data_IF_565342047022
#
_entry.id   IF_565342047022
#
_cell.length_a   1.000
_cell.length_b   1.000
_cell.length_c   1.000
_cell.angle_alpha   90.00
_cell.angle_beta   90.00
_cell.angle_gamma   90.00
#
_symmetry.space_group_name_H-M   'P 1'
#
loop_
_entity.id
_entity.type
_entity.pdbx_description
1 polymer ?
#
# COMPACT_ATOMS: atom_id res chain seq x y z
N UNK A 1 -15.29 15.10 5.13
CA UNK A 1 -16.06 13.92 5.75
C UNK A 1 -14.69 13.39 5.51
N UNK A 2 -14.10 12.61 6.28
CA UNK A 2 -12.72 11.54 6.84
C UNK A 2 -12.95 10.47 6.40
N UNK A 3 -12.57 9.72 5.30
CA UNK A 3 -13.08 8.63 4.85
C UNK A 3 -11.86 7.75 4.89
N UNK A 4 -11.96 6.03 5.82
CA UNK A 4 -10.49 5.45 5.67
C UNK A 4 -10.10 5.30 4.74
N UNK A 5 -8.73 4.71 4.43
CA UNK A 5 -8.51 4.09 3.25
C UNK A 5 -9.05 2.93 3.03
N UNK A 6 -9.16 2.16 1.55
CA UNK A 6 -9.50 1.11 1.53
C UNK A 6 -10.55 1.47 -0.03
N UNK A 7 -11.16 0.34 -0.13
CA UNK A 7 -12.43 0.27 -1.64
C UNK A 7 -13.95 0.42 -0.68
N UNK A 8 -14.24 1.09 -1.67
CA UNK A 8 -15.79 1.43 -1.59
C UNK A 8 -16.27 1.73 -2.94
N UNK A 9 -17.80 1.42 -2.58
CA UNK A 9 -18.67 0.71 -3.99
C UNK A 9 -19.91 2.16 -3.83
N UNK A 10 -20.18 2.92 -4.65
CA UNK A 10 -21.10 4.25 -4.40
C UNK A 10 -22.03 4.18 -5.59
N UNK A 11 -22.90 4.86 -5.68
CA UNK A 11 -23.76 5.50 -6.86
C UNK A 11 -24.27 6.90 -6.39
N UNK A 12 -24.42 7.61 -7.15
CA UNK A 12 -25.30 9.23 -7.02
C UNK A 12 -27.03 8.82 -7.28
N UNK A 13 -28.01 9.35 -6.82
CA UNK A 13 -28.77 9.53 -6.67
C UNK A 13 -29.15 10.91 -7.33
N UNK A 14 -29.85 10.84 -8.43
CA UNK A 14 -30.14 12.41 -9.12
C UNK A 14 -31.50 12.21 -9.59
N UNK A 15 -32.42 13.21 -9.27
CA UNK A 15 -33.82 12.98 -9.65
C UNK A 15 -34.43 11.75 -8.68
N UNK A 16 -33.78 11.46 -7.55
CA UNK A 16 -34.67 10.00 -7.38
C UNK A 16 -34.18 8.82 -7.72
N UNK A 17 -33.20 8.84 -9.20
CA UNK A 17 -33.19 7.83 -9.26
C UNK A 17 -31.19 7.50 -9.42
N UNK A 18 -30.84 6.25 -9.15
CA UNK A 18 -30.01 5.83 -8.64
C UNK A 18 -29.09 5.82 -9.96
N UNK A 19 -27.83 5.99 -10.19
CA UNK A 19 -26.95 6.18 -11.00
C UNK A 19 -25.63 6.18 -10.60
N UNK A 20 -24.64 5.13 -11.90
CA UNK A 20 -23.24 4.69 -11.29
C UNK A 20 -22.88 6.74 -11.90
N UNK A 21 -21.36 6.52 -11.72
CA UNK A 21 -20.53 7.27 -11.55
C UNK A 21 -20.79 7.41 -13.32
N UNK A 22 -20.64 7.79 -14.39
CA UNK A 22 -20.42 7.77 -16.02
C UNK A 22 -19.13 7.85 -16.41
N UNK A 23 -18.46 9.14 -15.55
CA UNK A 23 -17.03 8.69 -15.66
C UNK A 23 -15.88 8.24 -14.89
N UNK A 24 -16.06 7.12 -13.91
CA UNK A 24 -15.82 6.31 -13.28
C UNK A 24 -15.76 4.49 -13.88
N UNK A 25 -14.70 4.17 -14.55
CA UNK A 25 -14.61 3.01 -15.30
C UNK A 25 -14.73 1.94 -14.00
N UNK A 26 -14.36 2.40 -13.33
CA UNK A 26 -14.25 0.96 -12.01
C UNK A 26 -15.85 0.85 -11.57
N UNK A 27 -16.24 -0.50 -11.49
CA UNK A 27 -17.17 -0.86 -11.40
C UNK A 27 -17.49 -2.31 -10.91
N UNK A 28 -18.54 -2.70 -9.96
CA UNK A 28 -19.20 -3.91 -9.61
C UNK A 28 -20.46 -4.25 -9.78
N UNK A 29 -20.60 -5.70 -9.93
CA UNK A 29 -21.89 -5.94 -10.45
C UNK A 29 -22.59 -6.07 -8.75
N UNK A 30 -23.99 -5.48 -9.09
CA UNK A 30 -24.65 -5.51 -7.26
C UNK A 30 -25.77 -6.49 -7.51
N UNK A 31 -26.19 -6.59 -6.47
CA UNK A 31 -27.37 -7.89 -5.99
C UNK A 31 -28.40 -7.83 -7.44
N UNK A 32 -28.43 -6.82 -7.34
CA UNK A 32 -29.88 -6.04 -8.62
C UNK A 32 -29.53 -6.38 -10.14
N UNK A 33 -28.29 -6.96 -10.44
CA UNK A 33 -28.02 -7.12 -11.86
C UNK A 33 -27.97 -5.83 -13.09
N UNK A 34 -27.52 -4.74 -11.58
CA UNK A 34 -26.75 -3.54 -12.15
C UNK A 34 -25.46 -3.54 -11.41
N UNK A 35 -24.71 -1.79 -11.83
CA UNK A 35 -23.20 -1.86 -11.00
C UNK A 35 -23.15 -0.57 -10.18
N UNK A 36 -22.29 -0.95 -9.12
CA UNK A 36 -21.61 -0.05 -8.24
C UNK A 36 -20.80 0.64 -9.05
N UNK A 37 -20.24 1.91 -8.51
CA UNK A 37 -19.10 2.53 -9.16
C UNK A 37 -18.19 1.89 -7.61
N UNK A 38 -16.87 2.11 -7.89
CA UNK A 38 -15.41 1.56 -7.53
C UNK A 38 -14.83 2.71 -7.15
N UNK A 39 -14.79 2.95 -6.22
CA UNK A 39 -13.24 4.24 -5.31
C UNK A 39 -12.37 3.83 -4.91
N UNK A 40 -10.78 2.96 -5.04
CA UNK A 40 -10.05 2.95 -3.96
C UNK A 40 -9.14 4.18 -2.97
N UNK A 41 -9.62 4.25 -2.05
CA UNK A 41 -9.07 5.51 -1.22
C UNK A 41 -7.84 5.26 -0.53
N UNK A 42 -6.80 5.74 -0.76
CA UNK A 42 -5.06 6.03 -0.51
C UNK A 42 -5.16 6.52 0.81
N UNK A 43 -3.97 6.34 1.50
CA UNK A 43 -3.47 7.50 1.76
C UNK A 43 -1.44 7.53 2.12
N UNK A 44 -1.32 8.20 2.07
CA UNK A 44 0.21 8.29 2.77
C UNK A 44 0.66 7.66 4.07
N UNK A 45 1.60 7.13 3.43
CA UNK A 45 2.35 5.80 4.93
C UNK A 45 4.16 5.56 4.51
N UNK A 46 4.77 6.76 5.38
CA UNK A 46 5.78 6.60 5.50
C UNK A 46 6.27 5.27 6.15
N UNK A 47 7.26 4.65 5.49
CA UNK A 47 8.42 3.75 5.91
C UNK A 47 9.92 4.46 6.11
N UNK A 48 10.34 3.80 7.56
CA UNK A 48 11.91 4.35 7.72
C UNK A 48 12.45 3.05 8.17
N UNK A 49 13.47 3.15 7.91
CA UNK A 49 14.60 2.06 7.83
C UNK A 49 15.74 3.12 8.95
N UNK A 50 15.56 3.22 10.28
CA UNK A 50 16.80 3.93 10.89
C UNK A 50 18.27 2.84 11.07
N UNK A 51 19.20 4.13 10.56
CA UNK A 51 20.75 3.33 10.70
C UNK A 51 20.63 2.95 8.88
N UNK A 52 21.84 2.33 9.01
CA UNK A 52 22.42 1.87 7.33
C UNK A 52 22.76 3.23 6.93
N UNK A 53 23.37 4.11 7.61
CA UNK A 53 24.16 5.79 6.87
C UNK A 53 25.33 5.16 5.71
N UNK A 54 26.04 4.07 5.91
CA UNK A 54 27.06 3.60 5.20
C UNK A 54 26.57 2.94 3.75
N UNK A 55 24.92 2.60 3.55
CA UNK A 55 24.60 1.84 2.20
C UNK A 55 24.85 3.34 1.27
N UNK A 56 25.01 2.36 0.40
CA UNK A 56 24.92 3.14 -1.05
C UNK A 56 23.58 3.60 -1.93
N UNK A 57 22.48 2.38 -1.61
CA UNK A 57 20.89 2.13 -1.66
C UNK A 57 19.99 1.29 -1.05
N UNK A 58 18.89 2.16 -0.75
CA UNK A 58 17.75 0.93 0.16
C UNK A 58 16.35 1.21 -1.23
N UNK A 59 16.02 0.26 -1.20
CA UNK A 59 14.26 0.36 -2.01
C UNK A 59 13.64 -0.27 -0.94
N UNK A 60 12.22 0.35 -0.73
CA UNK A 60 11.18 -1.14 -0.21
C UNK A 60 10.53 -1.40 -1.33
N UNK A 61 10.41 -2.93 -0.96
CA UNK A 61 9.58 -3.58 -1.57
C UNK A 61 8.57 -4.63 -1.27
N UNK A 62 7.36 -4.56 -1.50
CA UNK A 62 6.50 -5.31 -0.80
C UNK A 62 5.06 -5.31 -2.11
N UNK A 63 3.78 -6.34 -0.89
CA UNK A 63 2.79 -6.53 -2.14
C UNK A 63 2.22 -5.53 -2.80
N UNK A 64 2.41 -4.06 -2.25
CA UNK A 64 1.39 -3.15 -3.08
C UNK A 64 2.69 -2.59 -4.36
N UNK A 65 3.66 -3.20 -4.98
CA UNK A 65 4.12 -2.68 -5.87
C UNK A 65 4.54 -4.31 -6.65
N UNK A 66 4.19 -5.68 -6.07
CA UNK A 66 4.43 -6.94 -6.66
C UNK A 66 5.75 -7.20 -6.61
N UNK A 67 6.36 -6.69 -5.25
CA UNK A 67 8.09 -7.28 -4.88
C UNK A 67 8.58 -6.41 -6.19
N UNK A 68 8.32 -5.40 -6.65
CA UNK A 68 9.60 -4.53 -7.70
C UNK A 68 10.60 -4.22 -6.50
N UNK A 69 12.26 -4.31 -7.40
CA UNK A 69 13.17 -4.42 -6.34
C UNK A 69 13.89 -2.67 -6.97
N UNK A 70 13.36 -2.47 -7.64
CA UNK A 70 13.66 -0.73 -8.55
C UNK A 70 12.90 0.23 -8.19
N UNK A 71 11.72 0.27 -8.39
CA UNK A 71 10.60 1.22 -8.50
C UNK A 71 10.61 2.19 -6.70
N UNK A 72 10.59 1.67 -5.71
CA UNK A 72 10.50 2.20 -4.79
C UNK A 72 11.76 2.86 -4.35
N UNK A 73 12.43 3.45 -5.09
CA UNK A 73 14.35 3.99 -3.78
C UNK A 73 13.52 4.92 -2.91
N UNK A 74 14.42 4.83 -1.60
CA UNK A 74 14.27 5.56 -0.21
C UNK A 74 15.10 6.83 -0.70
N UNK A 75 14.94 7.48 0.41
CA UNK A 75 15.51 8.93 0.30
C UNK A 75 16.46 8.98 1.70
N UNK A 76 17.66 8.74 1.71
CA UNK A 76 18.59 8.75 2.66
C UNK A 76 17.91 10.27 3.73
N UNK A 77 18.38 10.14 5.16
CA UNK A 77 18.27 11.47 5.62
C UNK A 77 19.03 11.08 7.06
N UNK A 78 18.82 11.90 7.91
CA UNK A 78 19.86 12.11 9.21
C UNK A 78 20.15 10.36 9.84
N UNK A 79 18.80 10.28 10.41
CA UNK A 79 18.62 8.86 10.92
C UNK A 79 18.64 7.59 10.41
N UNK A 80 18.74 7.88 9.11
CA UNK A 80 18.96 6.77 7.95
C UNK A 80 17.79 6.45 6.66
N UNK A 81 16.80 6.13 6.06
CA UNK A 81 16.19 5.98 5.51
C UNK A 81 14.69 6.20 5.36
N UNK A 82 14.05 6.97 4.38
CA UNK A 82 12.39 6.80 4.09
C UNK A 82 12.06 7.02 2.89
N UNK A 83 10.72 6.59 2.58
CA UNK A 83 9.56 6.89 1.80
C UNK A 83 8.48 6.85 1.88
N UNK A 84 7.50 7.81 1.54
CA UNK A 84 6.14 8.45 1.43
C UNK A 84 5.44 7.09 -0.03
N UNK A 85 4.60 6.19 0.29
CA UNK A 85 3.74 6.12 -0.57
C UNK A 85 2.33 6.10 -0.75
N UNK A 86 1.42 6.33 -1.45
CA UNK A 86 0.11 5.88 -0.98
C UNK A 86 -0.41 3.77 -1.22
N UNK A 87 -1.22 4.02 0.11
CA UNK A 87 -1.41 2.65 0.24
C UNK A 87 -2.97 2.87 0.45
N UNK A 88 -3.90 1.65 -0.21
CA UNK A 88 -5.07 1.64 0.38
C UNK A 88 -5.10 0.58 1.66
N UNK A 89 -6.41 0.65 2.30
CA UNK A 89 -6.59 -0.37 3.26
C UNK A 89 -6.24 -1.53 3.49
N UNK A 90 -5.55 -2.19 4.97
CA UNK A 90 -5.08 -3.60 4.72
C UNK A 90 -4.12 -3.96 5.32
N UNK A 91 -3.31 -5.10 5.11
CA UNK A 91 -2.35 -6.02 5.19
C UNK A 91 -1.45 -5.59 4.10
N UNK A 92 -0.39 -5.36 4.68
CA UNK A 92 0.95 -4.76 3.25
C UNK A 92 1.47 -5.74 4.03
N UNK A 93 2.46 -6.87 3.45
CA UNK A 93 3.77 -7.46 3.27
C UNK A 93 4.83 -6.56 2.62
N UNK A 94 6.18 -6.69 3.24
CA UNK A 94 7.48 -5.90 3.03
C UNK A 94 8.33 -6.02 3.35
N UNK A 95 9.53 -5.82 2.52
CA UNK A 95 11.00 -5.89 3.40
C UNK A 95 11.76 -4.43 2.48
N UNK A 96 12.95 -4.76 2.97
CA UNK A 96 14.19 -3.70 2.44
C UNK A 96 14.98 -4.13 1.98
N UNK A 97 15.69 -3.76 0.61
CA UNK A 97 16.73 -4.28 -0.25
C UNK A 97 17.80 -3.27 0.23
N UNK A 98 18.72 -3.75 0.96
CA UNK A 98 19.95 -2.46 1.43
C UNK A 98 21.02 -2.98 1.05
N UNK A 99 21.92 -2.33 -0.33
CA UNK A 99 23.23 -3.19 -1.10
C UNK A 99 22.82 -4.01 -1.70
N UNK A 100 21.95 -4.72 -1.99
CA UNK A 100 21.33 -5.61 -3.18
C UNK A 100 20.55 -6.90 -2.12
N UNK A 101 20.56 -6.74 -0.57
CA UNK A 101 20.39 -7.59 0.16
C UNK A 101 19.06 -6.79 0.85
N UNK A 102 18.59 -8.58 0.48
CA UNK A 102 17.22 -8.61 1.24
C UNK A 102 17.34 -8.44 2.73
N UNK A 103 16.54 -7.59 3.65
CA UNK A 103 16.22 -7.69 5.23
C UNK A 103 14.51 -7.06 5.47
N UNK A 104 14.27 -7.87 6.28
CA UNK A 104 13.30 -7.23 7.05
C UNK A 104 13.67 -6.04 8.01
N UNK A 105 12.09 -5.40 8.15
CA UNK A 105 12.35 -3.88 9.06
C UNK A 105 12.70 -4.50 10.08
N UNK A 106 14.07 -3.93 10.94
CA UNK A 106 14.29 -4.53 12.21
C UNK A 106 13.57 -3.60 13.38
N UNK A 107 13.03 -2.55 13.11
CA UNK A 107 12.24 -1.83 14.12
C UNK A 107 10.71 -2.43 13.84
N UNK A 108 10.04 -3.04 12.89
CA UNK A 108 9.10 -3.58 12.84
C UNK A 108 9.01 -4.92 14.01
N UNK A 109 8.43 -5.05 14.55
CA UNK A 109 8.14 -6.65 15.27
C UNK A 109 6.81 -7.52 15.10
N UNK A 110 6.16 -6.80 13.71
CA UNK A 110 5.06 -7.77 13.22
C UNK A 110 5.28 -8.05 11.68
N UNK A 111 5.75 -9.39 11.82
CA UNK A 111 6.06 -10.24 10.82
C UNK A 111 5.10 -11.33 10.16
N UNK A 112 5.20 -11.80 9.52
CA UNK A 112 4.79 -13.09 8.98
C UNK A 112 5.48 -13.97 7.70
N UNK A 113 5.05 -15.56 8.22
CA UNK A 113 5.66 -16.01 7.50
C UNK A 113 4.82 -16.41 5.89
N UNK A 114 5.19 -16.45 4.84
CA UNK A 114 4.75 -16.62 3.88
C UNK A 114 4.23 -17.88 3.29
N UNK A 115 4.60 -19.12 4.03
CA UNK A 115 4.49 -20.40 3.74
C UNK A 115 5.55 -21.05 2.37
N UNK A 116 6.34 -20.12 1.91
CA UNK A 116 7.44 -20.48 0.98
C UNK A 116 9.21 -20.31 1.58
N UNK A 117 8.97 -20.19 3.14
CA UNK A 117 10.28 -19.99 3.71
C UNK A 117 10.62 -18.48 3.93
N UNK A 118 10.05 -17.77 3.18
CA UNK A 118 10.37 -15.87 3.48
C UNK A 118 9.88 -15.35 4.96
N UNK A 119 10.11 -14.66 5.68
CA UNK A 119 9.52 -14.07 6.82
C UNK A 119 9.66 -12.50 6.03
N UNK A 120 8.07 -11.90 6.26
CA UNK A 120 8.12 -10.51 6.06
C UNK A 120 7.41 -9.73 6.68
N UNK A 121 7.84 -8.83 7.31
CA UNK A 121 7.44 -7.44 8.02
C UNK A 121 5.95 -7.14 7.39
N UNK A 122 5.30 -6.34 8.39
CA UNK A 122 3.79 -6.35 8.04
C UNK A 122 3.06 -4.66 8.70
N UNK A 123 3.22 -4.29 7.69
CA UNK A 123 2.30 -2.72 7.60
C UNK A 123 0.46 -2.79 7.49
N UNK A 124 0.22 -2.80 8.55
CA UNK A 124 -1.30 -2.25 8.54
C UNK A 124 -1.36 -1.03 8.11
N UNK A 125 -2.65 -1.33 7.45
CA UNK A 125 -3.37 0.68 6.92
C UNK A 125 -4.67 0.56 7.50
N UNK A 126 -4.82 1.74 8.48
CA UNK A 126 -6.61 1.43 8.68
C UNK A 126 -6.79 2.48 8.37
#
# INVERSE_FOLDING_TARGET
>A
LQINPGEYEYKFIVDGNWMEDPNNPAKRINEYGGYNSIINVKIPVVFKLHGYQDANKVVLSGSFNGWNEKELKMTKVDDGWEIAILLSGGKHHYKYIVDNEWMVDPDNTVKEFDGHGNINSVKMVK
#
